data_IF_112954105549
#
_entry.id   IF_112954105549
#
_cell.length_a   1.000
_cell.length_b   1.000
_cell.length_c   1.000
_cell.angle_alpha   90.00
_cell.angle_beta   90.00
_cell.angle_gamma   90.00
#
_symmetry.space_group_name_H-M   'P 1'
#
loop_
_entity.id
_entity.type
_entity.pdbx_description
1 polymer ?
#
# COMPACT_ATOMS: atom_id res chain seq x y z
N UNK A 1 10.58 -42.05 18.50
CA UNK A 1 9.49 -40.81 17.95
C UNK A 1 9.81 -39.35 18.03
N UNK A 2 10.68 -38.89 18.97
CA UNK A 2 10.16 -37.73 18.60
C UNK A 2 11.88 -36.77 17.55
N UNK A 3 12.40 -37.53 17.15
CA UNK A 3 13.95 -36.86 16.54
C UNK A 3 13.36 -35.72 15.01
N UNK A 4 12.51 -36.42 14.43
CA UNK A 4 11.84 -35.75 13.22
C UNK A 4 11.45 -34.53 13.24
N UNK A 5 10.52 -34.31 14.18
CA UNK A 5 10.22 -32.68 14.60
C UNK A 5 11.07 -31.91 14.70
N UNK A 6 12.68 -31.94 15.21
CA UNK A 6 13.36 -30.92 15.64
C UNK A 6 14.21 -31.02 14.17
N UNK A 7 14.44 -31.60 13.26
CA UNK A 7 15.05 -31.41 11.93
C UNK A 7 14.64 -30.42 11.11
N UNK A 8 13.00 -30.65 11.32
CA UNK A 8 11.91 -29.82 10.11
C UNK A 8 12.21 -28.34 10.79
N UNK A 9 12.40 -28.04 11.98
CA UNK A 9 12.57 -26.94 12.95
C UNK A 9 13.75 -26.21 12.61
N UNK A 10 14.39 -26.77 12.58
CA UNK A 10 16.22 -26.20 11.93
C UNK A 10 16.42 -26.05 10.27
N UNK A 11 15.66 -26.42 9.66
CA UNK A 11 15.41 -25.62 8.13
C UNK A 11 14.99 -24.55 8.01
N UNK A 12 13.92 -24.40 8.26
CA UNK A 12 13.24 -22.84 8.99
C UNK A 12 14.08 -21.62 9.57
N UNK A 13 15.12 -22.30 10.19
CA UNK A 13 15.99 -21.03 11.11
C UNK A 13 17.57 -20.56 10.33
N UNK A 14 17.18 -21.28 9.31
CA UNK A 14 18.38 -20.42 7.74
C UNK A 14 17.99 -19.96 6.21
N UNK A 15 16.70 -19.07 6.51
CA UNK A 15 16.10 -18.75 5.54
C UNK A 15 16.21 -17.36 6.12
N UNK A 16 17.34 -16.46 5.30
CA UNK A 16 17.41 -15.29 5.89
C UNK A 16 16.34 -14.45 5.81
N UNK A 17 15.05 -14.51 4.63
CA UNK A 17 14.11 -13.69 4.60
C UNK A 17 13.24 -14.10 5.86
N UNK A 18 12.73 -15.19 6.17
CA UNK A 18 11.91 -15.79 7.46
C UNK A 18 12.42 -15.00 8.86
N UNK A 19 13.73 -14.55 9.36
CA UNK A 19 14.22 -13.42 9.98
C UNK A 19 13.63 -12.48 9.71
N UNK A 20 14.08 -11.43 8.66
CA UNK A 20 13.70 -10.43 8.44
C UNK A 20 11.84 -10.06 8.63
N UNK A 21 11.15 -11.20 8.12
CA UNK A 21 9.89 -11.53 8.13
C UNK A 21 9.46 -10.99 10.04
N UNK A 22 9.77 -11.99 10.77
CA UNK A 22 9.85 -12.18 12.10
C UNK A 22 10.64 -10.81 12.52
N UNK A 23 11.56 -10.27 12.56
CA UNK A 23 11.83 -9.13 13.38
C UNK A 23 11.32 -7.96 13.20
N UNK A 24 10.41 -7.54 11.92
CA UNK A 24 9.45 -6.99 11.49
C UNK A 24 8.09 -7.24 12.23
N UNK A 25 7.89 -8.36 12.68
CA UNK A 25 6.31 -8.37 12.91
C UNK A 25 6.93 -8.48 14.76
N UNK A 26 7.67 -8.66 15.07
CA UNK A 26 8.51 -8.32 16.57
C UNK A 26 8.12 -7.01 16.80
N UNK A 27 8.79 -6.01 16.05
CA UNK A 27 9.00 -4.93 16.14
C UNK A 27 8.11 -3.48 16.28
N UNK A 28 7.08 -4.56 15.50
CA UNK A 28 5.68 -3.31 15.20
C UNK A 28 4.66 -3.58 16.63
N UNK A 29 4.80 -4.79 17.64
CA UNK A 29 4.14 -4.95 18.39
C UNK A 29 4.81 -3.98 19.77
N UNK A 30 6.16 -3.58 19.21
CA UNK A 30 6.29 -2.79 20.64
C UNK A 30 5.90 -1.13 20.78
N UNK A 31 5.57 -0.86 18.96
CA UNK A 31 5.37 0.75 18.87
C UNK A 31 3.49 1.09 19.31
N UNK A 32 3.22 0.35 19.87
CA UNK A 32 1.41 0.48 20.38
C UNK A 32 1.54 0.58 21.13
N UNK A 33 2.32 -0.08 22.42
CA UNK A 33 1.91 0.63 23.53
C UNK A 33 0.93 -0.16 24.40
N UNK A 34 0.52 -1.58 24.07
CA UNK A 34 -0.30 -2.47 24.35
C UNK A 34 0.12 -3.14 25.69
N UNK A 35 -0.88 -3.44 26.38
CA UNK A 35 -0.38 -4.11 27.94
C UNK A 35 -0.11 -5.99 28.01
N UNK A 36 1.31 -6.33 28.25
CA UNK A 36 1.51 -7.25 28.05
C UNK A 36 0.50 -8.39 28.49
N UNK A 37 -0.57 -8.43 28.76
CA UNK A 37 -1.28 -9.48 29.68
C UNK A 37 -2.38 -10.25 28.33
N UNK A 38 -2.28 -9.31 26.98
CA UNK A 38 -3.30 -9.79 25.45
C UNK A 38 -2.80 -11.15 24.61
N UNK A 39 -1.32 -11.71 24.86
CA UNK A 39 -0.78 -12.37 23.76
C UNK A 39 -1.23 -13.51 23.49
N UNK A 40 -2.27 -14.18 24.17
CA UNK A 40 -2.54 -15.31 24.07
C UNK A 40 -3.53 -15.81 22.89
N UNK A 41 -4.33 -14.56 22.73
CA UNK A 41 -5.71 -14.69 21.60
C UNK A 41 -5.70 -14.51 20.11
N UNK A 42 -4.27 -14.00 19.65
CA UNK A 42 -4.91 -13.59 18.05
C UNK A 42 -3.58 -14.64 17.37
N UNK A 43 -2.60 -15.10 18.02
CA UNK A 43 -1.35 -15.85 17.46
C UNK A 43 -1.68 -16.98 17.05
N UNK A 44 -2.94 -18.12 17.40
CA UNK A 44 -3.46 -19.17 16.91
C UNK A 44 -4.25 -18.69 15.38
N UNK A 45 -4.95 -17.88 14.85
CA UNK A 45 -5.42 -17.47 13.18
C UNK A 45 -4.90 -17.60 12.29
N UNK A 46 -3.28 -17.32 12.37
CA UNK A 46 -2.62 -16.94 11.38
C UNK A 46 -1.67 -18.16 10.88
N UNK A 47 -1.55 -18.65 12.14
CA UNK A 47 -0.81 -20.05 11.73
C UNK A 47 -1.58 -21.22 10.89
N UNK A 48 -2.78 -21.19 10.88
CA UNK A 48 -3.79 -21.91 10.09
C UNK A 48 -3.62 -21.40 8.31
N UNK A 49 -2.84 -20.10 8.51
CA UNK A 49 -3.26 -19.58 6.45
C UNK A 49 -1.52 -20.07 5.85
N UNK A 50 -0.66 -19.14 7.02
CA UNK A 50 0.39 -20.11 6.59
C UNK A 50 0.57 -21.30 6.13
N UNK A 51 0.38 -22.24 7.21
CA UNK A 51 0.12 -23.59 6.98
C UNK A 51 -0.43 -24.19 5.83
N UNK A 52 -1.33 -23.80 5.41
CA UNK A 52 -2.04 -23.70 3.72
C UNK A 52 -1.62 -23.17 2.60
N UNK A 53 -0.85 -22.05 2.66
CA UNK A 53 0.07 -21.32 1.67
C UNK A 53 1.31 -22.43 1.38
N UNK A 54 1.65 -22.71 2.68
CA UNK A 54 3.00 -23.79 3.15
C UNK A 54 2.96 -25.22 2.18
N UNK A 55 1.78 -25.74 2.01
CA UNK A 55 1.03 -27.01 2.01
C UNK A 55 0.80 -26.66 0.46
N UNK A 56 0.25 -26.03 -0.39
CA UNK A 56 0.17 -25.92 -1.69
C UNK A 56 1.33 -25.04 -2.33
N UNK A 57 2.63 -24.76 -1.60
CA UNK A 57 3.53 -24.53 -2.75
C UNK A 57 4.85 -25.60 -2.56
N UNK A 58 4.61 -26.67 -1.67
CA UNK A 58 4.92 -27.88 -1.11
C UNK A 58 4.52 -29.09 -2.42
N UNK A 59 3.45 -28.26 -3.54
CA UNK A 59 3.10 -29.56 -4.59
C UNK A 59 5.03 -29.68 -5.16
N UNK A 60 5.10 -30.89 -5.34
CA UNK A 60 6.63 -31.73 -6.64
C UNK A 60 6.76 -30.26 -8.21
N UNK A 61 7.35 -29.71 -7.78
CA UNK A 61 7.68 -28.72 -8.97
C UNK A 61 8.49 -28.80 -9.99
N UNK A 62 8.44 -29.52 -11.41
CA UNK A 62 8.82 -29.51 -12.21
C UNK A 62 10.32 -28.81 -12.30
N UNK A 63 11.25 -28.83 -12.26
CA UNK A 63 11.81 -27.48 -12.46
C UNK A 63 12.23 -27.14 -14.02
N UNK A 64 12.16 -26.10 -14.51
CA UNK A 64 11.86 -25.36 -15.43
C UNK A 64 10.86 -23.97 -15.84
N UNK A 65 10.39 -23.57 -15.05
CA UNK A 65 9.44 -22.07 -15.30
C UNK A 65 9.68 -21.91 -13.96
N UNK A 66 10.16 -20.46 -13.75
CA UNK A 66 9.96 -19.80 -12.01
C UNK A 66 8.43 -19.91 -12.26
N UNK A 67 7.65 -19.23 -11.28
CA UNK A 67 6.25 -18.55 -11.23
C UNK A 67 6.27 -17.50 -11.79
N UNK A 68 6.17 -17.37 -13.26
CA UNK A 68 5.93 -16.03 -13.49
C UNK A 68 4.86 -15.20 -12.68
N UNK A 69 5.14 -14.05 -11.79
CA UNK A 69 4.29 -13.82 -11.39
C UNK A 69 3.43 -12.80 -13.09
N UNK A 70 2.05 -13.54 -13.08
CA UNK A 70 1.86 -13.47 -14.70
C UNK A 70 1.54 -12.27 -14.49
N UNK A 71 2.75 -10.50 -15.28
CA UNK A 71 2.02 -9.74 -15.50
C UNK A 71 0.70 -9.93 -15.91
N UNK A 72 -0.16 -8.88 -15.22
CA UNK A 72 -1.55 -9.33 -15.89
C UNK A 72 -1.41 -8.10 -16.95
N UNK A 73 -1.80 -8.01 -17.85
CA UNK A 73 -2.00 -6.78 -18.74
C UNK A 73 -2.58 -5.46 -17.94
N UNK A 74 -2.14 -4.44 -17.85
CA UNK A 74 -2.75 -2.82 -16.90
C UNK A 74 -3.34 -3.19 -18.07
N UNK A 75 -4.49 -3.15 -17.21
CA UNK A 75 -6.29 -3.16 -17.80
C UNK A 75 -5.97 -1.42 -17.64
N UNK A 76 -6.37 -0.56 -18.81
CA UNK A 76 -6.05 0.17 -18.61
C UNK A 76 -7.50 0.80 -17.96
N UNK A 77 -7.40 1.60 -16.72
CA UNK A 77 -7.99 2.43 -15.37
C UNK A 77 -9.57 3.01 -16.54
N UNK A 78 -10.82 2.64 -15.69
CA UNK A 78 -12.09 3.14 -16.35
C UNK A 78 -12.08 4.78 -16.40
N UNK A 79 -11.95 5.68 -17.45
CA UNK A 79 -12.37 6.77 -17.34
C UNK A 79 -13.53 7.60 -16.77
N UNK A 80 -13.19 8.41 -16.20
CA UNK A 80 -14.75 9.08 -15.39
C UNK A 80 -14.74 8.93 -13.90
N UNK A 81 -13.67 7.55 -13.29
CA UNK A 81 -14.09 6.93 -12.09
C UNK A 81 -13.35 8.31 -10.68
N UNK A 82 -13.96 7.82 -9.88
CA UNK A 82 -13.28 8.72 -8.78
C UNK A 82 -11.43 8.14 -8.86
N UNK A 83 -11.09 7.29 -8.59
CA UNK A 83 -9.82 6.89 -8.47
C UNK A 83 -9.63 6.94 -10.03
N UNK A 84 -9.53 7.29 -11.25
CA UNK A 84 -8.95 7.79 -12.37
C UNK A 84 -8.61 9.67 -12.17
N UNK A 85 -9.22 10.25 -11.44
CA UNK A 85 -9.20 11.40 -10.92
C UNK A 85 -8.17 11.15 -9.80
N UNK A 86 -8.13 10.96 -9.00
CA UNK A 86 -6.88 10.63 -8.38
C UNK A 86 -5.73 10.65 -8.82
N UNK A 87 -5.84 9.64 -9.47
CA UNK A 87 -4.25 9.54 -10.65
C UNK A 87 -3.92 10.71 -11.40
N UNK A 88 -4.70 11.17 -12.08
CA UNK A 88 -4.93 12.81 -12.80
C UNK A 88 -4.52 13.47 -11.87
N UNK A 89 -4.37 13.97 -10.52
CA UNK A 89 -4.19 14.54 -9.92
C UNK A 89 -2.28 14.10 -9.18
N UNK A 90 -2.04 12.98 -9.08
CA UNK A 90 -0.92 12.69 -8.72
C UNK A 90 0.44 12.42 -9.86
N UNK A 91 -0.58 12.43 -11.32
CA UNK A 91 0.24 12.92 -12.73
C UNK A 91 0.65 14.18 -12.63
N UNK A 92 -0.45 15.10 -12.00
CA UNK A 92 -0.14 16.67 -12.04
C UNK A 92 1.10 16.85 -10.93
N UNK A 93 1.03 16.38 -9.69
CA UNK A 93 1.97 16.87 -8.82
C UNK A 93 3.27 16.30 -9.09
N UNK A 94 3.22 15.39 -9.98
CA UNK A 94 4.80 14.44 -10.32
C UNK A 94 4.88 15.13 -11.30
N UNK A 95 4.43 15.66 -12.24
CA UNK A 95 5.08 16.78 -13.48
C UNK A 95 5.51 18.19 -12.73
N UNK A 96 5.00 19.27 -11.76
CA UNK A 96 4.93 19.95 -11.31
C UNK A 96 6.04 19.89 -10.52
N UNK A 97 6.66 18.93 -9.58
CA UNK A 97 7.58 18.16 -8.85
C UNK A 97 9.03 18.26 -9.96
N UNK A 98 8.65 17.47 -10.69
CA UNK A 98 9.46 16.92 -12.08
C UNK A 98 9.90 18.40 -12.86
N UNK A 99 9.24 19.41 -13.00
CA UNK A 99 9.71 20.93 -13.06
C UNK A 99 10.32 21.49 -12.01
N UNK A 100 10.34 21.32 -10.82
CA UNK A 100 10.85 22.28 -9.31
C UNK A 100 11.93 21.57 -9.77
N UNK A 101 12.51 20.33 -9.69
CA UNK A 101 14.04 19.71 -9.76
C UNK A 101 14.37 19.98 -10.96
N UNK A 102 14.07 19.92 -11.94
CA UNK A 102 14.25 20.65 -12.96
C UNK A 102 15.27 22.23 -13.29
N UNK A 103 14.76 22.91 -12.77
CA UNK A 103 14.52 24.34 -12.99
C UNK A 103 15.85 24.84 -11.58
N UNK A 104 16.41 23.59 -11.31
CA UNK A 104 17.78 24.21 -10.37
C UNK A 104 17.20 25.06 -8.89
N UNK A 105 16.81 24.24 -8.06
CA UNK A 105 15.55 25.19 -7.13
C UNK A 105 16.90 25.37 -6.03
N UNK A 106 16.81 26.55 -5.23
CA UNK A 106 17.77 26.64 -4.18
C UNK A 106 18.20 25.33 -3.32
N UNK A 107 19.65 25.10 -2.87
CA UNK A 107 19.75 23.87 -2.12
C UNK A 107 19.27 23.56 -1.38
N UNK A 108 18.40 23.86 -0.47
CA UNK A 108 17.70 23.86 0.31
C UNK A 108 16.25 23.15 0.32
N UNK A 109 15.87 23.06 -1.11
CA UNK A 109 14.76 22.65 -1.45
C UNK A 109 15.14 21.61 -2.67
N UNK A 110 16.06 21.59 -2.88
CA UNK A 110 17.05 20.71 -4.46
C UNK A 110 16.40 19.07 -3.52
N UNK A 111 17.49 18.77 -2.40
CA UNK A 111 17.33 17.30 -1.94
C UNK A 111 15.78 16.84 -1.45
N UNK A 112 14.76 17.75 -0.86
CA UNK A 112 13.39 17.30 -0.11
C UNK A 112 12.81 17.42 -1.64
N UNK A 113 12.69 18.03 -2.66
CA UNK A 113 12.12 18.14 -3.83
C UNK A 113 12.41 16.83 -4.72
N UNK A 114 13.65 16.37 -4.58
CA UNK A 114 13.77 15.24 -5.65
C UNK A 114 13.08 13.54 -4.55
N UNK A 115 13.49 13.66 -3.40
CA UNK A 115 12.76 12.55 -2.51
C UNK A 115 11.23 12.60 -2.26
N UNK A 116 11.17 14.07 -2.70
CA UNK A 116 9.18 13.72 -2.84
C UNK A 116 8.45 13.60 -4.35
N UNK A 117 9.50 14.00 -5.59
CA UNK A 117 9.44 13.39 -6.78
C UNK A 117 9.31 11.26 -6.96
N UNK A 118 10.14 10.91 -6.21
CA UNK A 118 10.75 9.83 -6.05
C UNK A 118 9.33 8.92 -4.86
N UNK A 119 8.61 9.64 -4.25
CA UNK A 119 7.94 9.29 -3.26
C UNK A 119 6.51 9.00 -3.94
N UNK A 120 5.94 10.30 -5.11
CA UNK A 120 4.97 10.69 -5.89
C UNK A 120 5.45 9.39 -6.92
N UNK A 121 6.73 8.70 -7.05
CA UNK A 121 6.52 7.47 -8.37
C UNK A 121 6.00 6.48 -7.91
N UNK A 122 6.18 6.27 -6.31
CA UNK A 122 6.19 5.34 -5.65
C UNK A 122 4.67 5.27 -5.30
N UNK A 123 3.97 6.81 -5.12
CA UNK A 123 2.39 6.66 -4.80
C UNK A 123 1.87 6.27 -5.72
N UNK A 124 1.78 6.65 -7.61
CA UNK A 124 1.81 6.10 -8.69
C UNK A 124 1.31 5.44 -8.86
N UNK A 125 2.88 4.11 -8.39
CA UNK A 125 2.34 2.91 -8.67
C UNK A 125 1.34 1.92 -8.03
N UNK A 126 1.86 1.99 -6.77
CA UNK A 126 0.96 1.95 -5.46
C UNK A 126 -0.88 1.83 -6.24
N UNK A 127 -1.10 3.12 -6.18
CA UNK A 127 -2.01 4.33 -6.40
C UNK A 127 -3.00 3.09 -7.70
N UNK A 128 -2.26 2.99 -9.03
CA UNK A 128 -2.53 2.41 -10.33
C UNK A 128 -2.99 1.10 -10.01
N UNK A 129 -2.19 0.07 -9.15
CA UNK A 129 -2.19 -0.96 -8.18
C UNK A 129 -3.70 -1.31 -7.77
N UNK A 130 -3.76 -0.23 -6.60
CA UNK A 130 -5.08 -0.09 -6.06
C UNK A 130 -6.43 0.22 -6.69
N UNK A 131 -6.36 0.77 -7.71
CA UNK A 131 -7.57 1.83 -8.44
C UNK A 131 -7.91 0.23 -9.53
N UNK A 132 -7.14 -0.38 -10.10
CA UNK A 132 -7.06 -1.53 -11.05
C UNK A 132 -8.15 -3.12 -10.25
N UNK A 133 -7.90 -2.90 -8.80
CA UNK A 133 -8.63 -3.24 -7.54
C UNK A 133 -9.98 -3.00 -7.81
N UNK A 134 -10.06 -1.64 -7.35
CA UNK A 134 -11.15 -0.96 -7.12
C UNK A 134 -12.28 -1.19 -8.52
N UNK A 135 -11.45 -1.00 -9.80
CA UNK A 135 -12.33 -1.35 -10.80
C UNK A 135 -12.40 -3.02 -10.72
N UNK A 136 -12.21 -3.40 -10.78
CA UNK A 136 -12.23 -5.00 -10.49
C UNK A 136 -13.60 -5.38 -9.48
N UNK A 137 -13.55 -4.86 -8.39
CA UNK A 137 -14.94 -5.01 -7.42
C UNK A 137 -15.97 -4.25 -8.00
N UNK A 138 -16.01 -3.13 -8.70
CA UNK A 138 -16.64 -2.64 -9.14
C UNK A 138 -17.65 -3.36 -10.73
N UNK A 139 -16.79 -4.12 -10.81
CA UNK A 139 -17.25 -4.65 -12.15
C UNK A 139 -17.92 -6.12 -11.46
N UNK A 140 -17.48 -6.61 -10.35
CA UNK A 140 -17.81 -8.29 -9.77
C UNK A 140 -18.93 -7.37 -8.99
N UNK A 141 -19.41 -6.53 -7.83
CA UNK A 141 -20.61 -6.07 -8.19
C UNK A 141 -21.76 -5.54 -9.10
N UNK A 142 -21.25 -5.41 -9.59
CA UNK A 142 -22.31 -5.05 -10.84
C UNK A 142 -22.71 -5.72 -11.34
N UNK A 143 -21.71 -7.03 -11.88
CA UNK A 143 -22.56 -8.52 -11.81
C UNK A 143 -22.87 -9.10 -10.88
N UNK A 144 -23.03 -9.28 -10.02
CA UNK A 144 -23.74 -9.55 -8.44
C UNK A 144 -25.15 -8.83 -8.61
N UNK A 145 -25.11 -7.40 -8.70
CA UNK A 145 -26.48 -6.53 -8.84
C UNK A 145 -27.34 -7.31 -10.01
N UNK A 146 -26.62 -7.39 -11.04
CA UNK A 146 -27.30 -8.48 -12.20
C UNK A 146 -28.26 -9.41 -11.91
N UNK A 147 -26.88 -10.60 -11.72
CA UNK A 147 -27.65 -12.06 -11.01
C UNK A 147 -28.55 -12.09 -9.84
N UNK A 148 -28.89 -10.40 -9.05
CA UNK A 148 -29.62 -10.58 -7.85
C UNK A 148 -31.10 -10.11 -8.14
N UNK A 149 -30.95 -9.35 -9.45
CA UNK A 149 -32.37 -9.11 -10.21
C UNK A 149 -33.06 -9.87 -10.59
N UNK A 150 -32.01 -10.99 -11.31
CA UNK A 150 -32.73 -12.15 -11.48
C UNK A 150 -33.66 -12.98 -10.86
N UNK A 151 -32.95 -13.08 -9.55
CA UNK A 151 -33.23 -14.01 -8.47
C UNK A 151 -34.29 -13.52 -7.46
N UNK A 152 -35.31 -13.94 -7.33
CA UNK A 152 -36.56 -13.64 -6.27
C UNK A 152 -36.31 -13.88 -4.84
N UNK A 153 -34.80 -14.04 -4.68
CA UNK A 153 -34.69 -13.97 -3.37
C UNK A 153 -33.11 -13.25 -3.44
N UNK A 154 -33.24 -12.15 -3.18
CA UNK A 154 -31.77 -10.96 -2.49
C UNK A 154 -31.44 -11.47 -1.39
N UNK A 155 -31.91 -11.44 -0.40
CA UNK A 155 -31.58 -12.03 0.95
C UNK A 155 -29.77 -12.90 1.28
N UNK A 156 -29.98 -13.96 0.14
CA UNK A 156 -28.63 -14.50 -0.35
C UNK A 156 -26.79 -14.07 -0.21
N UNK A 157 -27.04 -12.94 -1.19
CA UNK A 157 -25.90 -11.71 -1.77
C UNK A 157 -25.24 -11.05 -1.08
N UNK A 158 -26.88 -10.60 0.06
CA UNK A 158 -26.21 -9.61 1.30
C UNK A 158 -24.56 -9.64 1.44
N UNK A 159 -24.44 -10.38 2.20
CA UNK A 159 -23.15 -10.95 2.46
C UNK A 159 -22.03 -10.78 2.03
N UNK A 160 -21.68 -11.31 1.07
CA UNK A 160 -20.61 -10.83 0.32
C UNK A 160 -20.28 -9.62 -0.45
N UNK A 161 -22.12 -9.13 -0.98
CA UNK A 161 -21.89 -7.87 -1.69
C UNK A 161 -21.32 -6.86 -0.61
N UNK A 162 -21.53 -6.84 0.85
CA UNK A 162 -21.88 -5.88 1.81
C UNK A 162 -20.16 -5.97 1.47
N UNK A 163 -19.21 -7.33 2.20
CA UNK A 163 -18.29 -7.17 2.12
C UNK A 163 -17.20 -6.55 0.79
N UNK A 164 -17.46 -6.88 -0.26
CA UNK A 164 -16.53 -6.17 -1.51
C UNK A 164 -17.20 -4.56 -1.65
N UNK A 165 -18.36 -4.07 -1.26
CA UNK A 165 -18.67 -2.82 -1.10
C UNK A 165 -17.81 -2.31 -0.01
N UNK A 166 -17.67 -2.78 1.15
CA UNK A 166 -16.94 -2.08 2.10
C UNK A 166 -15.29 -2.20 1.89
N UNK A 167 -14.95 -3.14 1.67
CA UNK A 167 -13.34 -3.06 0.99
C UNK A 167 -13.28 -2.00 -0.55
N UNK A 168 -14.33 -2.07 -1.27
CA UNK A 168 -14.30 -0.74 -2.61
C UNK A 168 -14.02 0.68 -1.80
N UNK A 169 -14.83 0.80 -0.76
CA UNK A 169 -14.53 2.26 0.18
C UNK A 169 -13.35 2.18 1.01
N UNK A 170 -12.71 1.18 1.11
CA UNK A 170 -11.82 1.17 2.35
C UNK A 170 -10.50 1.48 1.35
N UNK A 171 -9.90 0.87 -0.08
CA UNK A 171 -9.34 1.25 -0.92
C UNK A 171 -9.51 2.44 -1.30
N UNK A 172 -11.07 3.60 -2.03
CA UNK A 172 -11.30 4.74 -2.11
C UNK A 172 -10.26 5.57 -1.46
N UNK A 173 -10.60 5.30 -0.09
CA UNK A 173 -10.55 6.24 1.27
C UNK A 173 -8.68 6.31 1.43
N UNK A 174 -8.47 4.85 1.55
CA UNK A 174 -6.53 4.81 1.39
C UNK A 174 -5.79 5.05 0.10
N UNK A 175 -6.32 5.50 -1.00
CA UNK A 175 -6.27 6.25 -2.52
C UNK A 175 -6.37 7.48 -2.36
N UNK A 176 -7.35 7.57 -1.40
CA UNK A 176 -7.09 9.63 -1.66
C UNK A 176 -6.76 10.20 -0.90
N UNK A 177 -6.16 9.53 0.66
CA UNK A 177 -5.58 10.13 1.70
C UNK A 177 -3.99 9.51 1.15
N UNK A 178 -4.10 8.99 0.47
CA UNK A 178 -2.20 8.83 -0.25
C UNK A 178 -1.77 10.07 -1.04
N UNK A 179 -2.99 10.26 -1.63
CA UNK A 179 -2.70 11.17 -2.74
C UNK A 179 -3.12 12.88 -2.21
N UNK A 180 -3.74 12.85 -0.92
CA UNK A 180 -3.66 13.81 -0.22
C UNK A 180 -2.31 14.58 0.64
N UNK A 181 -1.85 13.58 0.90
CA UNK A 181 -0.57 13.20 1.54
C UNK A 181 0.81 13.81 0.56
N UNK A 182 0.49 13.45 -0.68
CA UNK A 182 1.70 13.73 -1.73
C UNK A 182 1.53 15.07 -1.71
N UNK A 183 0.04 15.67 -1.70
CA UNK A 183 -0.68 17.20 -1.94
C UNK A 183 0.21 18.45 -0.80
N UNK A 184 -0.14 17.72 0.21
CA UNK A 184 0.48 18.50 1.32
C UNK A 184 2.27 18.27 1.41
N UNK A 185 2.82 17.19 1.08
CA UNK A 185 4.56 17.32 0.62
C UNK A 185 4.33 18.40 -0.50
N UNK A 186 3.78 18.16 -1.29
CA UNK A 186 3.89 19.38 -2.56
C UNK A 186 3.79 20.99 -2.18
N UNK A 187 2.83 21.05 -1.24
CA UNK A 187 2.18 22.77 -0.19
C UNK A 187 3.71 23.03 0.04
N UNK A 188 4.30 22.13 1.03
CA UNK A 188 5.08 22.58 2.18
C UNK A 188 6.42 22.56 1.44
N UNK A 189 6.62 21.91 0.05
CA UNK A 189 7.72 22.56 -0.88
C UNK A 189 7.59 23.79 -1.17
N UNK A 190 6.86 24.27 -2.13
CA UNK A 190 6.22 25.18 -2.34
C UNK A 190 6.51 26.37 -1.46
N UNK A 191 6.07 26.43 -0.36
CA UNK A 191 6.08 26.98 0.91
C UNK A 191 7.38 27.26 1.19
N UNK A 192 8.68 25.97 1.10
CA UNK A 192 9.78 26.46 1.19
C UNK A 192 10.48 26.83 0.09
N UNK A 193 10.18 26.76 -0.89
CA UNK A 193 10.43 27.43 -1.93
C UNK A 193 10.43 29.10 -2.28
N UNK A 194 9.21 29.51 -1.73
CA UNK A 194 9.09 30.61 -1.80
C UNK A 194 9.76 31.46 -0.80
N UNK A 195 9.73 30.87 0.71
CA UNK A 195 10.38 31.40 1.55
C UNK A 195 12.29 31.32 1.54
N UNK A 196 12.51 30.44 1.09
CA UNK A 196 14.35 30.45 0.69
C UNK A 196 14.54 31.41 -0.35
N UNK A 197 13.73 32.53 -0.99
CA UNK A 197 13.93 33.31 -1.81
C UNK A 197 13.74 34.60 -1.02
N UNK A 198 13.30 34.54 -0.15
CA UNK A 198 13.34 35.90 1.00
C UNK A 198 14.65 35.43 2.18
N UNK A 199 15.65 36.31 1.72
CA UNK A 199 17.01 35.44 2.45
C UNK A 199 16.84 35.79 3.73
N UNK A 200 15.47 36.52 4.55
CA UNK A 200 15.42 37.10 5.71
C UNK A 200 15.47 36.63 6.33
N UNK A 201 14.80 35.11 6.43
CA UNK A 201 14.83 33.82 7.49
C UNK A 201 15.69 33.80 8.61
N UNK A 202 15.39 34.72 10.16
CA UNK A 202 16.00 34.71 11.05
C UNK A 202 15.40 33.68 12.29
N UNK A 203 15.41 32.79 12.31
CA UNK A 203 14.50 31.97 12.76
C UNK A 203 14.24 32.07 14.25
N UNK A 204 12.91 31.82 14.33
CA UNK A 204 11.79 31.05 15.59
C UNK A 204 11.19 30.12 15.37
N UNK A 205 11.08 29.59 14.37
CA UNK A 205 10.47 28.53 13.87
C UNK A 205 10.45 27.32 13.84
N UNK A 206 9.63 26.27 13.54
CA UNK A 206 10.13 24.85 13.48
C UNK A 206 10.80 24.58 11.99
N UNK A 207 11.96 23.81 11.84
CA UNK A 207 12.55 23.48 10.69
C UNK A 207 11.66 22.89 9.72
N UNK A 208 11.50 24.03 8.05
CA UNK A 208 10.74 23.28 7.49
C UNK A 208 11.34 21.94 6.82
N UNK A 209 12.49 22.34 6.40
CA UNK A 209 12.75 20.83 5.92
C UNK A 209 12.46 19.61 6.83
N UNK A 210 12.77 19.79 8.21
CA UNK A 210 12.10 18.41 8.94
C UNK A 210 10.59 18.41 8.98
N UNK A 211 9.87 19.41 8.65
CA UNK A 211 8.52 19.13 8.82
C UNK A 211 8.29 18.31 7.34
N UNK A 212 8.96 18.61 5.59
CA UNK A 212 8.94 18.03 4.79
C UNK A 212 9.05 17.02 4.69
N UNK A 213 10.37 16.32 5.07
CA UNK A 213 10.99 15.10 5.77
C UNK A 213 9.62 14.60 6.46
N UNK A 214 8.99 14.68 7.90
CA UNK A 214 8.38 14.22 8.54
C UNK A 214 6.79 13.85 7.68
N UNK A 215 6.54 15.07 6.85
CA UNK A 215 5.60 14.47 5.52
C UNK A 215 5.63 13.21 4.70
N UNK A 216 7.30 13.98 4.15
CA UNK A 216 7.26 12.51 3.59
C UNK A 216 7.31 10.95 3.86
N UNK A 217 7.65 10.84 5.20
CA UNK A 217 7.77 9.54 5.79
C UNK A 217 6.00 8.90 6.08
N UNK A 218 5.19 9.95 6.29
CA UNK A 218 3.89 9.48 6.43
C UNK A 218 3.36 8.75 5.41
N UNK A 219 3.15 9.71 4.64
CA UNK A 219 3.06 9.06 2.99
C UNK A 219 3.73 7.85 2.56
N UNK A 220 5.27 7.65 2.98
CA UNK A 220 5.83 6.16 2.61
C UNK A 220 4.70 5.29 3.32
N UNK A 221 4.50 5.67 4.88
CA UNK A 221 3.82 4.72 5.46
C UNK A 221 2.53 4.25 5.21
N UNK A 222 1.55 5.46 4.40
CA UNK A 222 0.09 5.60 3.93
C UNK A 222 0.47 4.31 2.73
N UNK A 223 1.57 4.79 2.05
CA UNK A 223 1.50 3.90 0.82
C UNK A 223 2.13 2.35 0.95
N UNK A 224 2.47 2.21 2.50
CA UNK A 224 3.12 0.72 2.81
C UNK A 224 1.53 -0.48 3.12
N UNK A 225 0.71 0.69 3.77
CA UNK A 225 -0.37 0.29 3.84
C UNK A 225 -1.32 -0.20 2.76
N UNK A 226 -1.34 1.31 1.80
CA UNK A 226 -2.05 0.70 0.70
C UNK A 226 -1.79 -0.40 -0.25
N UNK A 227 -0.50 -0.66 -0.23
CA UNK A 227 0.17 -1.83 -1.14
C UNK A 227 0.21 -2.94 -0.71
N UNK A 228 -0.36 -2.88 0.90
CA UNK A 228 -0.89 -4.26 1.68
C UNK A 228 -2.34 -4.35 1.47
N UNK A 229 -3.86 -3.44 1.77
CA UNK A 229 -4.60 -3.58 1.33
C UNK A 229 -4.93 -3.85 0.07
N UNK A 230 -3.88 -3.63 -1.01
CA UNK A 230 -4.05 -3.65 -2.43
C UNK A 230 -4.25 -5.21 -2.44
N UNK A 231 -2.81 -6.13 -2.40
CA UNK A 231 -2.53 -7.48 -2.15
C UNK A 231 -3.33 -8.37 -1.59
N UNK A 232 -3.69 -7.89 -0.04
CA UNK A 232 -5.45 -8.52 0.22
C UNK A 232 -6.27 -8.72 -0.15
N UNK A 233 -6.96 -7.45 -1.21
CA UNK A 233 -7.84 -7.72 -2.17
C UNK A 233 -7.36 -8.70 -3.34
N UNK A 234 -6.04 -8.99 -3.92
CA UNK A 234 -5.89 -10.39 -4.79
C UNK A 234 -6.01 -11.89 -4.63
N UNK A 235 -5.73 -12.06 -3.43
CA UNK A 235 -5.08 -13.29 -2.49
C UNK A 235 -6.59 -13.91 -3.18
N UNK A 236 -7.87 -13.26 -2.07
CA UNK A 236 -9.62 -13.79 -1.88
C UNK A 236 -10.24 -13.84 -3.54
N UNK A 237 -9.70 -13.86 -4.38
CA UNK A 237 -10.74 -14.19 -5.86
C UNK A 237 -9.51 -15.97 -5.79
N UNK A 238 -8.58 -16.32 -5.55
CA UNK A 238 -8.36 -17.35 -5.84
C UNK A 238 -8.93 -18.62 -4.77
#
# INVERSE_FOLDING_TARGET
>A
MAESRWRRAGRVLRDPWSLLVTAVGAGSAWAVGLPVFGIAGVGVGMLGVAAAVGAMAAAPYDGDRGPAAAERPDRPLRRGTPQFRQIERLEQYRHELAGLVRDDPAPVVGGPAQDALEATDAALHTTRTAASSVDALDEALGRAGRIAGGMGSAKRLDGPVGRMTRRRQELLGSITTAVDGVGEVFAKLLELSATSADSTYHGAGPDPVAEVNNSLDTVREVLAELATASRNAVVERR
#
